data_IF_138928765611
#
_entry.id   IF_138928765611
#
_cell.length_a   1.000
_cell.length_b   1.000
_cell.length_c   1.000
_cell.angle_alpha   90.00
_cell.angle_beta   90.00
_cell.angle_gamma   90.00
#
_symmetry.space_group_name_H-M   'P 1'
#
loop_
_entity.id
_entity.type
_entity.pdbx_description
1 polymer ?
#
# COMPACT_ATOMS: atom_id res chain seq x y z
N UNK A 1 -28.34 -11.05 1.62
CA UNK A 1 -27.33 -11.98 2.75
C UNK A 1 -26.82 -10.86 3.53
N UNK A 2 -27.31 -10.96 4.89
CA UNK A 2 -26.50 -9.89 6.04
C UNK A 2 -24.78 -10.61 6.16
N UNK A 3 -24.09 -9.50 5.53
CA UNK A 3 -22.73 -9.37 5.31
C UNK A 3 -22.56 -9.65 6.85
N UNK A 4 -21.76 -10.58 7.12
CA UNK A 4 -21.61 -10.98 8.68
C UNK A 4 -20.23 -9.99 8.61
N UNK A 5 -19.99 -8.70 9.64
CA UNK A 5 -18.69 -8.00 9.77
C UNK A 5 -18.01 -8.72 10.57
N UNK A 6 -16.39 -9.00 10.49
CA UNK A 6 -15.52 -9.11 11.17
C UNK A 6 -14.33 -9.73 10.12
N UNK A 7 -14.30 -10.11 8.57
CA UNK A 7 -13.35 -10.04 8.49
C UNK A 7 -12.24 -9.53 8.40
N UNK A 8 -11.36 -10.02 8.41
CA UNK A 8 -9.69 -9.40 8.37
C UNK A 8 -8.40 -9.94 6.63
N UNK A 9 -8.51 -8.88 6.38
CA UNK A 9 -7.85 -9.41 4.83
C UNK A 9 -6.42 -8.75 5.44
N UNK A 10 -5.26 -10.08 5.18
CA UNK A 10 -3.78 -9.57 5.60
C UNK A 10 -3.42 -9.99 3.84
N UNK A 11 -3.49 -9.82 3.09
CA UNK A 11 -3.32 -9.23 1.70
C UNK A 11 -4.04 -8.08 1.04
N UNK A 12 -3.43 -6.98 1.26
CA UNK A 12 -3.96 -5.33 0.46
C UNK A 12 -3.16 -4.99 0.33
N UNK A 13 -2.96 -4.47 -1.07
CA UNK A 13 -1.63 -3.62 -1.05
C UNK A 13 -2.39 -2.05 -1.62
N UNK A 14 -1.52 -1.05 -0.69
CA UNK A 14 -1.80 -0.27 -0.96
C UNK A 14 -0.49 0.70 -2.07
N UNK A 15 -1.44 1.68 -2.74
CA UNK A 15 -0.24 2.35 -3.90
C UNK A 15 0.03 3.96 -3.30
N UNK A 16 0.92 4.58 -2.84
CA UNK A 16 0.72 5.82 -1.99
C UNK A 16 1.82 6.33 -3.17
N UNK A 17 0.90 7.59 -3.46
CA UNK A 17 1.41 8.95 -4.13
C UNK A 17 3.08 9.01 -4.30
N UNK A 18 4.02 8.90 -3.55
CA UNK A 18 5.25 8.77 -3.12
C UNK A 18 5.94 7.40 -4.08
N UNK A 19 5.31 6.44 -4.16
CA UNK A 19 5.85 4.98 -4.56
C UNK A 19 5.45 5.16 -6.00
N UNK A 20 4.24 5.82 -6.91
CA UNK A 20 4.41 5.80 -8.14
C UNK A 20 5.15 6.93 -8.62
N UNK A 21 5.26 8.33 -7.77
CA UNK A 21 5.94 9.17 -8.48
C UNK A 21 7.50 8.18 -8.51
N UNK A 22 7.80 7.77 -7.76
CA UNK A 22 9.51 6.92 -8.10
C UNK A 22 9.20 5.87 -9.12
N UNK A 23 7.81 4.70 -9.35
CA UNK A 23 8.17 3.96 -10.18
C UNK A 23 7.76 4.92 -11.78
N UNK A 24 7.09 6.18 -12.07
CA UNK A 24 7.35 7.20 -12.90
C UNK A 24 8.11 7.65 -13.36
N UNK A 25 9.30 7.84 -12.36
CA UNK A 25 10.73 8.06 -12.62
C UNK A 25 11.38 7.38 -13.28
N UNK A 26 11.47 6.57 -12.70
CA UNK A 26 12.00 4.99 -13.23
C UNK A 26 11.43 4.61 -14.30
N UNK A 27 10.35 5.01 -14.74
CA UNK A 27 10.16 4.26 -16.04
C UNK A 27 8.82 3.30 -16.24
N UNK A 28 8.84 2.96 -14.78
CA UNK A 28 8.25 1.72 -14.62
C UNK A 28 6.67 1.86 -14.52
N UNK A 29 6.11 1.22 -15.84
CA UNK A 29 4.66 1.33 -15.68
C UNK A 29 3.41 0.49 -15.60
N UNK A 30 4.42 -1.03 -15.45
CA UNK A 30 3.57 -1.87 -14.65
C UNK A 30 4.38 -2.79 -13.60
N UNK A 31 3.18 -3.49 -12.67
CA UNK A 31 3.36 -4.20 -11.40
C UNK A 31 3.05 -5.64 -11.83
N UNK A 32 3.64 -6.87 -11.75
CA UNK A 32 2.94 -8.05 -11.83
C UNK A 32 2.66 -8.28 -13.75
N UNK A 33 2.64 -7.70 -14.26
CA UNK A 33 2.11 -7.59 -15.76
C UNK A 33 1.19 -6.27 -16.14
N UNK A 34 0.66 -6.19 -15.25
CA UNK A 34 -0.23 -4.75 -15.26
C UNK A 34 -0.27 -3.67 -15.29
N UNK A 35 -0.63 -2.56 -15.54
CA UNK A 35 -0.17 -0.95 -15.23
C UNK A 35 -1.48 -1.45 -13.74
N UNK A 36 -0.35 -0.05 -12.68
CA UNK A 36 -0.92 0.18 -11.60
C UNK A 36 -2.03 0.54 -11.87
N UNK A 37 -3.29 0.18 -10.84
CA UNK A 37 -4.76 0.43 -10.98
C UNK A 37 -4.53 1.78 -10.06
N UNK A 38 -5.42 2.86 -10.61
CA UNK A 38 -6.22 3.98 -9.68
C UNK A 38 -6.89 3.61 -8.68
N UNK A 39 -5.59 3.74 -7.78
CA UNK A 39 -6.05 3.55 -5.97
C UNK A 39 -6.26 4.53 -5.13
N UNK A 40 -6.98 4.39 -4.21
CA UNK A 40 -7.36 4.78 -2.94
C UNK A 40 -7.72 4.29 -2.31
N UNK A 41 -7.51 5.12 -1.02
CA UNK A 41 -8.66 4.41 -0.06
C UNK A 41 -10.21 4.29 0.16
N UNK A 42 -10.89 5.08 -0.22
CA UNK A 42 -12.15 5.01 -0.45
C UNK A 42 -12.86 3.59 -1.38
N UNK A 43 -12.37 3.67 -2.33
CA UNK A 43 -12.12 2.91 -3.48
C UNK A 43 -12.14 1.43 -2.63
N UNK A 44 -11.25 1.39 -2.07
CA UNK A 44 -10.49 0.04 -1.42
C UNK A 44 -11.75 -0.38 -0.17
N UNK A 45 -11.84 1.17 0.49
CA UNK A 45 -13.28 0.43 1.39
C UNK A 45 -14.44 -0.12 0.56
N UNK A 46 -15.17 0.33 -0.73
CA UNK A 46 -15.86 0.28 -1.19
C UNK A 46 -15.82 -1.16 -1.76
N UNK A 47 -13.95 -1.81 -2.12
CA UNK A 47 -14.22 -3.29 -1.91
C UNK A 47 -14.70 -4.12 -0.79
N UNK A 48 -13.83 -3.77 0.04
CA UNK A 48 -13.87 -4.25 1.56
C UNK A 48 -15.47 -4.33 1.76
N UNK A 49 -16.34 -3.66 2.11
CA UNK A 49 -17.64 -3.34 2.33
C UNK A 49 -18.45 -4.49 1.29
N UNK A 50 -18.14 -4.51 0.27
CA UNK A 50 -19.13 -5.42 -1.29
C UNK A 50 -18.26 -7.18 -0.42
N UNK A 51 -17.33 -7.05 0.26
CA UNK A 51 -16.98 -8.15 0.26
C UNK A 51 -16.69 -8.52 2.08
N UNK A 52 -17.77 -7.95 2.52
CA UNK A 52 -17.42 -8.39 4.10
C UNK A 52 -15.98 -8.21 4.36
N UNK A 53 -15.27 -7.49 4.29
CA UNK A 53 -13.68 -7.12 4.88
C UNK A 53 -14.14 -5.98 5.91
N UNK A 54 -13.52 -5.91 6.95
CA UNK A 54 -13.79 -5.23 8.22
C UNK A 54 -12.67 -4.09 8.18
N UNK A 55 -11.56 -4.74 8.70
CA UNK A 55 -10.38 -4.84 8.59
C UNK A 55 -9.01 -5.17 7.22
N UNK A 56 -8.44 -4.52 6.61
CA UNK A 56 -7.59 -4.58 5.70
C UNK A 56 -5.82 -4.28 6.84
N UNK A 57 -5.20 -5.26 6.81
CA UNK A 57 -4.01 -5.05 7.21
C UNK A 57 -3.25 -4.91 5.72
N UNK A 58 -2.58 -4.05 5.42
CA UNK A 58 -2.11 -3.56 4.63
C UNK A 58 -0.58 -3.55 3.99
N UNK A 59 0.02 -4.01 3.21
CA UNK A 59 1.51 -3.83 2.61
C UNK A 59 1.30 -2.87 1.01
N UNK A 60 3.06 -2.81 1.13
CA UNK A 60 3.04 -1.67 0.19
C UNK A 60 3.26 -2.97 -1.35
N UNK A 61 2.62 -2.32 -2.69
CA UNK A 61 2.39 -3.08 -3.92
C UNK A 61 4.01 -3.71 -3.92
N UNK A 62 4.26 -4.46 -4.64
CA UNK A 62 5.49 -4.86 -5.44
C UNK A 62 6.19 -3.66 -6.50
N UNK A 63 7.62 -3.54 -6.95
CA UNK A 63 8.59 -4.18 -6.22
C UNK A 63 9.12 -3.87 -4.82
N UNK A 64 8.16 -3.24 -4.45
CA UNK A 64 8.86 -2.52 -2.90
C UNK A 64 9.53 -1.20 -3.21
N UNK A 65 10.85 -0.95 -2.73
CA UNK A 65 11.15 0.63 -2.35
C UNK A 65 12.34 0.55 -2.48
N UNK A 66 13.37 -0.38 -2.97
CA UNK A 66 14.54 -0.34 -3.98
C UNK A 66 14.59 -0.24 -5.43
N UNK A 67 14.69 0.80 -5.73
CA UNK A 67 14.80 1.05 -7.27
C UNK A 67 16.40 1.43 -7.53
N UNK A 68 17.30 0.64 -6.89
CA UNK A 68 18.39 1.27 -7.49
C UNK A 68 19.31 2.30 -7.79
N UNK A 69 18.62 3.05 -6.70
CA UNK A 69 19.16 4.78 -5.91
C UNK A 69 19.92 4.31 -4.61
N UNK A 70 20.13 3.32 -4.22
CA UNK A 70 21.27 3.18 -2.92
C UNK A 70 20.08 3.34 -1.94
N UNK A 71 20.86 3.11 -1.02
CA UNK A 71 20.90 3.01 0.64
C UNK A 71 19.52 4.58 0.80
N UNK A 72 20.01 5.55 0.56
CA UNK A 72 19.17 6.97 0.49
C UNK A 72 17.67 6.97 0.09
N UNK A 73 17.72 6.43 -1.53
CA UNK A 73 16.25 6.16 -2.39
C UNK A 73 15.58 5.45 -1.28
N UNK A 74 15.95 4.34 -1.04
CA UNK A 74 15.61 3.20 -0.27
C UNK A 74 14.62 3.74 0.74
N UNK A 75 15.39 4.31 2.05
CA UNK A 75 15.28 4.86 3.10
C UNK A 75 14.47 6.11 2.87
N UNK A 76 14.07 7.04 2.36
CA UNK A 76 13.41 7.95 2.00
C UNK A 76 11.97 7.50 1.47
N UNK A 77 11.91 6.23 0.53
CA UNK A 77 10.73 5.72 -0.37
C UNK A 77 10.00 4.81 0.82
N UNK A 78 10.56 4.20 1.82
CA UNK A 78 10.11 3.66 2.98
C UNK A 78 9.54 4.34 4.08
N UNK A 79 9.89 4.92 4.54
CA UNK A 79 9.54 6.42 5.32
C UNK A 79 8.29 6.83 4.76
N UNK A 80 8.32 7.70 3.96
CA UNK A 80 6.75 8.16 2.97
C UNK A 80 5.95 7.20 2.88
N UNK A 81 6.31 5.52 2.48
CA UNK A 81 5.17 4.69 2.38
C UNK A 81 4.47 4.49 3.78
N UNK A 82 5.29 4.76 5.09
CA UNK A 82 4.37 4.00 5.98
C UNK A 82 4.36 5.25 6.99
N UNK A 83 4.51 6.52 6.70
CA UNK A 83 4.02 7.67 6.44
C UNK A 83 2.53 7.92 6.33
N UNK A 84 2.33 7.17 4.81
CA UNK A 84 1.38 7.40 4.06
C UNK A 84 0.33 6.34 4.90
N UNK A 85 0.81 5.28 5.28
CA UNK A 85 0.17 4.22 5.74
C UNK A 85 -0.48 4.39 7.00
N UNK A 86 0.41 5.04 7.80
CA UNK A 86 0.01 5.66 9.35
C UNK A 86 -1.22 6.50 8.96
N UNK A 87 -0.72 7.29 8.36
CA UNK A 87 -1.98 8.37 8.13
C UNK A 87 -3.26 7.86 7.72
N UNK A 88 -3.03 6.86 6.73
CA UNK A 88 -4.77 6.23 6.08
C UNK A 88 -5.22 5.47 7.48
N UNK A 89 -4.35 4.56 8.18
CA UNK A 89 -4.87 3.88 9.02
C UNK A 89 -5.84 5.07 10.47
N UNK A 90 -5.10 6.61 10.68
CA UNK A 90 -5.54 7.36 11.54
C UNK A 90 -6.87 7.63 10.47
N UNK A 91 -6.70 8.15 9.71
CA UNK A 91 -7.90 8.99 8.81
C UNK A 91 -9.34 7.88 8.44
N UNK A 92 -8.90 6.92 8.93
CA UNK A 92 -10.14 5.46 8.57
C UNK A 92 -9.82 4.21 9.90
N UNK A 93 -10.33 4.99 11.09
CA UNK A 93 -9.95 4.23 12.10
C UNK A 93 -10.67 2.10 11.83
N UNK A 94 -10.02 1.88 12.66
CA UNK A 94 -10.37 0.11 12.17
C UNK A 94 -10.64 -0.55 10.85
N UNK A 95 -10.49 0.03 10.08
CA UNK A 95 -10.56 -0.51 8.30
C UNK A 95 -9.55 -0.49 8.00
N UNK A 96 -8.08 0.38 8.74
CA UNK A 96 -6.94 -0.02 7.64
C UNK A 96 -5.84 -0.51 8.99
N UNK A 97 -5.08 -1.35 8.94
CA UNK A 97 -4.01 -1.52 9.64
C UNK A 97 -2.98 -2.18 8.92
N UNK A 98 -1.61 -1.91 8.91
CA UNK A 98 -0.35 -2.21 8.28
C UNK A 98 1.03 -2.80 8.97
N UNK A 99 1.40 -3.57 7.33
CA UNK A 99 3.01 -4.11 7.16
C UNK A 99 3.59 -3.22 7.25
N UNK A 100 5.28 -2.84 7.83
CA UNK A 100 5.69 -1.30 7.33
C UNK A 100 7.03 -1.95 6.19
N UNK A 101 6.98 -1.32 5.30
CA UNK A 101 7.60 -1.68 4.37
C UNK A 101 9.46 -1.05 4.67
N UNK A 102 10.33 -2.28 4.70
CA UNK A 102 11.74 -1.92 4.71
C UNK A 102 12.33 -1.48 3.66
N UNK A 103 13.42 -0.70 3.65
CA UNK A 103 14.43 -0.58 2.34
C UNK A 103 15.60 -1.64 2.71
N UNK A 104 14.84 -2.49 2.35
CA UNK A 104 15.95 -4.16 2.04
C UNK A 104 16.57 -3.48 0.40
N UNK A 105 17.76 -4.02 0.47
CA UNK A 105 18.39 -4.99 1.57
C UNK A 105 19.31 -4.11 2.17
N UNK A 106 19.27 -2.82 2.13
CA UNK A 106 19.63 -1.89 3.45
C UNK A 106 19.24 -2.08 4.69
N UNK A 107 19.75 -2.49 5.97
CA UNK A 107 19.27 -2.56 7.39
C UNK A 107 20.38 -2.63 8.22
#
# INVERSE_FOLDING_TARGET
>A
MSIQQGRIDVHHHIIPPAFVATMDKMGLTKVAGAPLPKWSPEKSIEVMDLNGIQTAITSLSAPGVHFGGGVEQATDLARRCNDFAAQMAHDYPGRFGNFAVLPTPFT
#
